data_IF_476057415766
#
_entry.id   IF_476057415766
#
_cell.length_a   1.000
_cell.length_b   1.000
_cell.length_c   1.000
_cell.angle_alpha   90.00
_cell.angle_beta   90.00
_cell.angle_gamma   90.00
#
_symmetry.space_group_name_H-M   'P 1'
#
loop_
_entity.id
_entity.type
_entity.pdbx_description
1 polymer ?
#
# COMPACT_ATOMS: atom_id res chain seq x y z
N UNK A 1 5.14 18.28 4.25
CA UNK A 1 4.96 16.81 3.38
C UNK A 1 5.82 16.19 3.49
N UNK A 2 5.40 14.73 2.99
CA UNK A 2 5.89 13.66 2.86
C UNK A 2 5.15 12.75 1.50
N UNK A 3 6.57 11.90 1.11
CA UNK A 3 5.96 11.18 0.06
C UNK A 3 6.36 9.90 0.21
N UNK A 4 5.35 8.68 -0.59
CA UNK A 4 5.69 7.34 0.14
C UNK A 4 4.94 7.05 -1.91
N UNK A 5 5.84 5.96 -2.46
CA UNK A 5 5.54 5.19 -3.24
C UNK A 5 5.31 3.90 -2.89
N UNK A 6 3.79 3.55 -3.51
CA UNK A 6 3.09 2.47 -2.97
C UNK A 6 2.53 1.98 -4.79
N UNK A 7 1.98 0.42 -4.76
CA UNK A 7 1.14 0.17 -5.13
C UNK A 7 -0.43 0.82 -5.21
N UNK A 8 -1.23 0.57 -5.89
CA UNK A 8 -2.44 0.96 -5.85
C UNK A 8 -3.28 0.11 -7.06
N UNK A 9 -4.23 -0.61 -6.85
CA UNK A 9 -5.16 -0.95 -8.05
C UNK A 9 -5.72 0.38 -8.74
N UNK A 10 -5.90 0.19 -9.87
CA UNK A 10 -6.18 1.60 -10.68
C UNK A 10 -7.86 1.89 -10.45
N UNK A 11 -8.35 3.30 -10.50
CA UNK A 11 -9.75 3.98 -9.90
C UNK A 11 -10.84 3.22 -10.13
N UNK A 12 -10.34 2.65 -11.28
CA UNK A 12 -11.77 1.29 -12.31
C UNK A 12 -11.68 0.16 -11.44
N UNK A 13 -11.22 -0.29 -10.50
CA UNK A 13 -10.42 -1.05 -9.98
C UNK A 13 -11.68 -1.80 -9.19
N UNK A 14 -12.58 -3.03 -9.17
CA UNK A 14 -13.51 -3.47 -8.08
C UNK A 14 -12.69 -3.39 -6.91
N UNK A 15 -11.64 -4.23 -6.76
CA UNK A 15 -10.69 -4.50 -5.61
C UNK A 15 -10.99 -3.11 -4.62
N UNK A 16 -10.67 -2.45 -5.50
CA UNK A 16 -9.93 -0.58 -4.77
C UNK A 16 -11.63 0.06 -3.80
N UNK A 17 -12.67 -0.51 -4.89
CA UNK A 17 -13.85 0.22 -4.35
C UNK A 17 -14.24 -0.38 -3.45
N UNK A 18 -14.09 -1.71 -3.06
CA UNK A 18 -14.68 -2.64 -2.02
C UNK A 18 -13.99 -2.20 -0.70
N UNK A 19 -12.20 -2.30 -1.13
CA UNK A 19 -11.49 -1.58 -0.08
C UNK A 19 -11.86 -0.12 0.40
N UNK A 20 -11.86 0.50 -0.43
CA UNK A 20 -12.71 2.40 -0.06
C UNK A 20 -13.62 2.43 0.88
N UNK A 21 -14.52 1.26 0.49
CA UNK A 21 -15.58 1.24 1.17
C UNK A 21 -15.58 0.44 2.94
N UNK A 22 -14.78 -0.46 2.71
CA UNK A 22 -14.59 -1.25 4.22
C UNK A 22 -13.48 -0.20 4.89
N UNK A 23 -12.60 0.89 4.37
CA UNK A 23 -12.12 1.74 4.71
C UNK A 23 -12.61 3.22 5.43
N UNK A 24 -13.73 3.88 4.69
CA UNK A 24 -14.54 4.31 4.35
C UNK A 24 -13.99 6.17 4.03
N UNK A 25 -13.13 5.67 3.37
CA UNK A 25 -12.56 6.94 2.15
C UNK A 25 -11.70 6.22 1.33
N UNK A 26 -11.82 7.18 0.13
CA UNK A 26 -11.08 6.73 -1.36
C UNK A 26 -9.93 7.86 -1.28
N UNK A 27 -8.51 7.22 -1.39
CA UNK A 27 -7.45 7.95 -1.64
C UNK A 27 -7.04 8.25 -3.00
N UNK A 28 -8.20 8.35 -4.10
CA UNK A 28 -8.40 9.18 -5.27
C UNK A 28 -9.06 10.58 -5.27
N UNK A 29 -9.83 10.29 -4.47
CA UNK A 29 -10.45 11.54 -4.30
C UNK A 29 -10.65 12.45 -2.90
N UNK A 30 -9.80 11.94 -1.74
CA UNK A 30 -10.06 11.87 -0.22
C UNK A 30 -10.99 12.01 0.29
N UNK A 31 -12.48 11.93 -0.50
CA UNK A 31 -13.23 12.06 0.32
C UNK A 31 -14.09 10.72 1.20
N UNK A 32 -14.90 10.87 2.35
CA UNK A 32 -15.39 9.39 2.72
C UNK A 32 -16.11 9.17 1.90
N UNK A 33 -16.27 7.40 2.08
CA UNK A 33 -17.45 7.01 1.55
C UNK A 33 -18.27 6.33 2.89
N UNK A 34 -19.35 6.01 2.36
CA UNK A 34 -20.14 5.42 3.19
C UNK A 34 -19.77 4.26 3.57
N UNK A 35 -19.51 3.95 5.30
CA UNK A 35 -19.39 2.57 5.79
C UNK A 35 -20.75 1.37 5.35
N UNK A 36 -20.23 0.33 5.02
CA UNK A 36 -20.60 -0.67 4.67
C UNK A 36 -21.90 -1.02 5.67
N UNK A 37 -22.97 -1.01 5.75
CA UNK A 37 -24.36 -2.61 7.05
C UNK A 37 -23.29 -3.66 7.31
N UNK A 38 -22.30 -4.04 7.87
CA UNK A 38 -22.04 -5.41 8.02
C UNK A 38 -22.55 -6.24 9.09
N UNK A 39 -23.36 -7.34 9.23
CA UNK A 39 -24.31 -7.44 10.21
C UNK A 39 -23.42 -7.81 11.56
N UNK A 40 -22.17 -8.56 11.33
CA UNK A 40 -21.34 -8.93 12.44
C UNK A 40 -20.46 -7.76 13.02
N UNK A 41 -20.49 -6.62 12.62
CA UNK A 41 -19.27 -5.45 13.33
C UNK A 41 -20.34 -4.22 13.53
N UNK A 42 -20.25 -3.75 13.99
CA UNK A 42 -21.14 -2.05 14.61
C UNK A 42 -20.10 -1.33 13.58
N UNK A 43 -20.99 -0.32 13.17
CA UNK A 43 -20.32 1.12 12.27
C UNK A 43 -19.25 1.63 13.04
N UNK A 44 -19.08 1.63 14.55
CA UNK A 44 -18.04 2.29 15.35
C UNK A 44 -16.64 1.33 15.57
N UNK A 45 -16.84 0.47 15.70
CA UNK A 45 -16.20 -0.76 15.24
C UNK A 45 -15.26 -0.80 14.13
N UNK A 46 -15.67 -0.54 12.99
CA UNK A 46 -15.47 -0.86 11.69
C UNK A 46 -14.52 0.26 11.29
N UNK A 47 -15.09 1.67 12.02
CA UNK A 47 -14.22 2.75 12.29
C UNK A 47 -12.94 3.25 12.84
N UNK A 48 -13.31 2.38 14.25
CA UNK A 48 -11.79 2.45 15.11
C UNK A 48 -10.86 1.31 14.63
N UNK A 49 -11.31 0.46 14.05
CA UNK A 49 -10.57 -0.80 13.20
C UNK A 49 -9.78 0.21 11.98
N UNK A 50 -10.34 1.02 11.39
CA UNK A 50 -9.68 1.32 9.97
C UNK A 50 -9.58 3.10 10.26
N UNK A 51 -9.37 3.25 11.44
CA UNK A 51 -8.58 4.80 11.52
C UNK A 51 -7.63 4.74 11.30
N UNK A 52 -6.18 4.38 11.48
CA UNK A 52 -5.17 4.01 10.93
C UNK A 52 -4.80 3.83 9.36
N UNK A 53 -5.51 2.95 8.77
CA UNK A 53 -5.23 2.31 7.32
C UNK A 53 -6.51 3.17 6.69
N UNK A 54 -7.09 4.06 6.99
CA UNK A 54 -7.81 4.80 6.35
C UNK A 54 -7.12 5.97 5.86
N UNK A 55 -6.17 6.24 6.98
CA UNK A 55 -5.57 7.83 7.01
C UNK A 55 -4.86 7.61 5.62
N UNK A 56 -3.68 6.30 5.48
CA UNK A 56 -3.08 5.86 4.11
C UNK A 56 -3.63 5.92 3.19
N UNK A 57 -4.97 4.83 2.87
CA UNK A 57 -5.82 4.81 1.99
C UNK A 57 -5.20 3.82 1.69
N UNK A 58 -6.02 2.93 0.74
CA UNK A 58 -6.00 1.46 0.32
C UNK A 58 -4.46 1.16 -0.58
N UNK A 59 -3.37 0.67 -0.26
CA UNK A 59 -2.05 0.66 -0.70
C UNK A 59 -1.40 -0.82 -0.57
N UNK A 60 -0.42 -1.00 -1.23
CA UNK A 60 0.87 -1.65 -0.85
C UNK A 60 1.83 -0.90 -1.19
N UNK A 61 2.55 -0.88 0.26
CA UNK A 61 3.93 -0.25 0.71
C UNK A 61 5.09 -0.79 -0.39
N UNK A 62 5.66 0.28 -1.02
CA UNK A 62 7.23 -0.14 -2.34
C UNK A 62 7.97 0.55 -1.49
N UNK A 63 7.78 1.59 -1.32
CA UNK A 63 8.86 2.81 -0.33
C UNK A 63 7.98 3.80 0.54
N UNK A 64 8.42 3.38 1.82
CA UNK A 64 7.32 3.80 3.14
C UNK A 64 7.57 5.49 3.02
N UNK A 65 6.59 6.33 3.83
CA UNK A 65 7.03 7.54 3.61
C UNK A 65 8.19 8.06 3.82
N UNK A 66 9.07 9.12 2.92
CA UNK A 66 10.11 10.00 3.38
C UNK A 66 9.52 11.54 3.33
N UNK A 67 10.25 12.05 3.53
CA UNK A 67 10.47 13.74 3.36
C UNK A 67 11.91 14.00 2.14
N UNK A 68 11.71 14.92 1.23
CA UNK A 68 12.47 15.02 0.23
C UNK A 68 13.88 15.62 0.93
N UNK A 69 15.11 14.72 0.12
CA UNK A 69 16.66 15.70 0.35
C UNK A 69 16.51 16.95 0.26
N UNK A 70 16.72 17.71 0.56
CA UNK A 70 17.76 18.93 0.42
C UNK A 70 18.61 19.40 -1.08
N UNK A 71 17.89 20.09 -2.20
CA UNK A 71 18.13 20.15 -3.30
C UNK A 71 17.41 19.26 -4.15
N UNK A 72 16.66 18.59 -4.07
CA UNK A 72 15.60 17.68 -4.80
C UNK A 72 14.34 18.84 -4.79
N UNK A 73 13.79 18.78 -6.15
CA UNK A 73 12.10 18.76 -6.49
C UNK A 73 11.82 17.80 -6.42
N UNK A 74 10.37 18.17 -6.10
CA UNK A 74 8.79 17.35 -6.83
C UNK A 74 9.10 16.70 -8.02
N UNK A 75 9.29 17.52 -8.71
CA UNK A 75 9.97 17.52 -10.24
C UNK A 75 10.82 16.39 -10.82
N UNK A 76 11.46 16.69 -10.01
CA UNK A 76 13.08 15.79 -10.01
C UNK A 76 12.26 13.83 -9.77
N UNK A 77 11.33 13.53 -8.14
CA UNK A 77 11.32 12.74 -8.58
C UNK A 77 9.88 11.96 -8.93
N UNK A 78 9.08 13.08 -9.99
CA UNK A 78 8.23 12.44 -10.35
C UNK A 78 8.85 11.84 -11.84
N UNK A 79 9.93 12.83 -12.43
CA UNK A 79 10.58 12.23 -13.24
C UNK A 79 11.09 11.27 -13.44
N UNK A 80 11.79 10.78 -12.11
CA UNK A 80 12.27 9.46 -11.89
C UNK A 80 11.45 8.69 -11.84
N UNK A 81 10.70 8.52 -11.51
CA UNK A 81 9.23 7.62 -10.79
C UNK A 81 8.73 7.25 -12.36
N UNK A 82 8.62 8.57 -13.10
CA UNK A 82 8.17 8.12 -14.71
C UNK A 82 9.14 7.47 -15.56
N UNK A 83 10.53 7.93 -15.34
CA UNK A 83 11.30 6.93 -16.34
C UNK A 83 11.60 5.45 -15.59
N UNK A 84 11.39 5.39 -14.26
CA UNK A 84 11.67 3.97 -13.48
C UNK A 84 10.32 2.95 -13.92
N UNK A 85 8.92 3.44 -14.33
CA UNK A 85 7.96 2.71 -14.28
C UNK A 85 7.85 2.56 -16.17
N UNK A 86 8.26 3.32 -16.53
CA UNK A 86 8.48 2.88 -17.67
C UNK A 86 8.98 2.18 -18.76
N UNK A 87 10.38 1.91 -17.52
CA UNK A 87 11.57 0.83 -17.60
C UNK A 87 11.05 -0.97 -17.36
N UNK A 88 10.17 -0.33 -15.96
CA UNK A 88 9.58 -1.67 -15.67
C UNK A 88 8.45 -2.20 -15.92
N UNK A 89 8.60 -4.03 -16.10
CA UNK A 89 7.56 -4.59 -16.63
C UNK A 89 6.25 -5.24 -15.61
N UNK A 90 5.29 -4.35 -16.38
CA UNK A 90 3.94 -5.22 -15.10
C UNK A 90 3.98 -6.51 -15.24
N UNK A 91 3.36 -7.21 -14.27
CA UNK A 91 3.28 -8.49 -13.24
C UNK A 91 2.15 -8.83 -12.73
N UNK A 92 1.66 -9.83 -12.59
CA UNK A 92 -0.11 -10.14 -12.06
C UNK A 92 0.44 -10.99 -10.01
N UNK A 93 0.26 -10.86 -9.37
CA UNK A 93 -0.40 -11.28 -8.31
C UNK A 93 -1.58 -11.85 -8.08
N UNK A 94 -1.43 -13.52 -8.34
CA UNK A 94 -2.07 -14.53 -9.24
C UNK A 94 -3.48 -14.49 -8.17
N UNK A 95 -3.35 -14.36 -6.44
CA UNK A 95 -4.66 -14.17 -5.73
C UNK A 95 -4.00 -13.71 -4.78
N UNK A 96 -4.97 -12.98 -4.21
CA UNK A 96 -4.86 -12.29 -2.76
C UNK A 96 -5.91 -12.77 -1.41
N UNK A 97 -5.49 -12.92 -0.74
CA UNK A 97 -6.13 -13.54 1.18
C UNK A 97 -6.17 -12.31 1.99
N UNK A 98 -6.98 -12.53 2.88
CA UNK A 98 -6.86 -11.81 4.34
C UNK A 98 -6.16 -12.34 5.02
N UNK A 99 -4.93 -11.93 5.43
CA UNK A 99 -4.08 -12.40 6.58
C UNK A 99 -3.85 -11.69 7.31
N UNK A 100 -3.87 -12.36 8.87
CA UNK A 100 -3.37 -11.97 9.56
C UNK A 100 -1.35 -11.23 9.75
N UNK A 101 -1.29 -9.75 9.84
CA UNK A 101 -0.15 -9.60 10.10
C UNK A 101 0.47 -8.97 11.52
N UNK A 102 0.80 -9.73 12.49
CA UNK A 102 0.93 -9.52 13.70
C UNK A 102 -0.66 -9.42 14.38
N UNK A 103 -0.83 -8.03 15.20
CA UNK A 103 -1.69 -7.65 15.42
C UNK A 103 -2.98 -7.09 14.75
N UNK A 104 -2.63 -6.99 13.17
CA UNK A 104 -3.75 -6.45 12.44
C UNK A 104 -3.90 -7.40 11.11
N UNK A 105 -4.68 -7.21 10.14
CA UNK A 105 -5.07 -7.82 9.08
C UNK A 105 -5.50 -7.17 8.04
N UNK A 106 -4.65 -7.58 7.05
CA UNK A 106 -4.32 -6.94 5.78
C UNK A 106 -5.12 -7.96 4.50
N UNK A 107 -5.05 -7.76 2.80
CA UNK A 107 -4.76 -8.46 1.71
C UNK A 107 -3.41 -8.68 1.79
N UNK A 108 -2.83 -9.77 1.10
CA UNK A 108 -1.75 -10.49 1.30
C UNK A 108 -1.26 -11.46 -0.30
N UNK A 109 -0.54 -11.53 -1.17
CA UNK A 109 -0.15 -12.69 -1.61
C UNK A 109 -0.54 -13.81 -0.71
N UNK A 110 -1.25 -15.03 -1.73
CA UNK A 110 -1.75 -16.37 -1.05
C UNK A 110 -0.69 -16.70 -1.21
N UNK A 111 0.63 -16.80 -2.03
CA UNK A 111 1.79 -17.29 -2.76
C UNK A 111 2.98 -16.22 -2.93
N UNK A 112 3.96 -16.49 -2.57
CA UNK A 112 5.11 -15.90 -2.82
C UNK A 112 5.34 -14.97 -4.13
N UNK A 113 5.30 -13.77 -4.92
CA UNK A 113 5.49 -13.18 -6.24
C UNK A 113 6.67 -12.57 -6.19
N UNK A 114 7.97 -13.38 -6.27
CA UNK A 114 9.33 -12.89 -6.93
C UNK A 114 9.80 -11.49 -7.66
N UNK A 115 8.66 -11.21 -8.66
CA UNK A 115 8.45 -9.71 -9.41
C UNK A 115 8.28 -8.60 -8.41
N UNK A 116 7.56 -9.00 -7.22
CA UNK A 116 7.07 -7.86 -6.60
C UNK A 116 7.93 -7.51 -5.42
N UNK A 117 8.52 -8.49 -5.01
CA UNK A 117 10.24 -8.99 -3.94
C UNK A 117 10.66 -7.74 -4.69
N UNK A 118 11.30 -8.22 -6.27
CA UNK A 118 12.29 -7.44 -6.85
C UNK A 118 11.69 -6.06 -6.92
N UNK A 119 10.28 -5.81 -7.65
CA UNK A 119 10.42 -4.29 -7.80
C UNK A 119 10.07 -3.59 -6.21
N UNK A 120 9.88 -4.24 -5.61
CA UNK A 120 10.00 -3.24 -4.04
C UNK A 120 11.44 -2.90 -3.70
N UNK A 121 12.49 -4.16 -3.79
CA UNK A 121 13.98 -3.84 -3.99
C UNK A 121 14.55 -2.39 -4.77
N UNK A 122 14.30 -2.54 -5.98
CA UNK A 122 14.39 -1.77 -6.90
C UNK A 122 13.96 -0.52 -6.90
N UNK A 123 12.57 -0.26 -6.16
CA UNK A 123 11.91 1.46 -5.69
C UNK A 123 13.16 1.36 -5.04
N UNK A 124 13.25 0.88 -3.68
CA UNK A 124 14.22 1.17 -2.29
C UNK A 124 15.30 1.55 -2.79
N UNK A 125 16.22 1.20 -4.07
CA UNK A 125 17.78 1.12 -4.50
C UNK A 125 17.16 2.44 -5.03
N UNK A 126 16.36 2.57 -6.02
CA UNK A 126 16.62 3.41 -7.42
C UNK A 126 15.97 5.09 -6.85
N UNK A 127 15.68 5.12 -5.49
CA UNK A 127 14.87 6.42 -5.18
C UNK A 127 15.58 6.95 -3.91
N UNK A 128 16.25 6.03 -2.97
CA UNK A 128 16.65 6.55 -1.77
C UNK A 128 17.50 7.98 -1.64
N UNK A 129 18.11 8.29 -2.67
CA UNK A 129 18.60 9.60 -2.97
C UNK A 129 17.82 10.77 -3.08
N UNK A 130 16.77 10.42 -3.42
CA UNK A 130 15.54 11.57 -2.73
C UNK A 130 15.24 11.47 -1.38
N UNK A 131 15.38 10.63 -0.72
CA UNK A 131 14.72 10.97 0.91
C UNK A 131 15.96 11.30 1.43
N UNK A 132 15.46 12.54 2.49
CA UNK A 132 16.39 12.60 3.41
C UNK A 132 16.09 12.17 4.86
N UNK A 133 17.37 12.13 5.26
CA UNK A 133 17.81 11.60 6.27
C UNK A 133 16.55 11.42 7.57
N UNK A 134 16.55 10.60 8.58
CA UNK A 134 15.33 10.90 9.22
C UNK A 134 15.91 11.44 10.64
N UNK A 135 14.52 11.61 11.20
CA UNK A 135 14.76 12.74 12.35
C UNK A 135 14.93 11.85 13.32
N UNK A 136 15.26 12.23 14.90
CA UNK A 136 15.03 11.42 15.83
C UNK A 136 14.06 10.81 16.38
N UNK A 137 13.21 12.12 16.29
CA UNK A 137 11.73 11.80 16.21
C UNK A 137 11.30 10.58 15.25
N UNK A 138 11.68 10.06 13.64
CA UNK A 138 10.93 9.72 13.42
C UNK A 138 11.88 8.24 13.33
N UNK A 139 12.88 8.14 13.68
CA UNK A 139 13.60 7.19 14.53
C UNK A 139 12.71 6.31 15.76
N UNK A 140 12.29 6.83 16.84
CA UNK A 140 12.16 6.31 17.71
C UNK A 140 10.76 6.15 17.64
N UNK A 141 10.20 6.50 16.29
CA UNK A 141 8.57 5.64 16.23
C UNK A 141 8.98 4.31 15.78
N UNK A 142 10.30 3.95 15.20
CA UNK A 142 10.10 2.51 14.92
C UNK A 142 10.58 2.15 15.92
N UNK A 143 10.66 2.30 17.37
CA UNK A 143 10.83 1.41 17.90
C UNK A 143 12.54 0.47 17.83
N UNK A 144 13.70 1.22 17.28
CA UNK A 144 14.70 0.26 17.27
C UNK A 144 15.24 -0.35 18.15
N UNK A 145 15.11 -0.46 19.22
CA UNK A 145 15.32 -1.46 20.51
C UNK A 145 13.97 -2.94 19.96
N UNK A 146 13.56 -2.57 19.59
CA UNK A 146 12.69 -3.75 19.27
C UNK A 146 12.74 -4.63 17.89
N UNK A 147 13.84 -3.66 17.11
CA UNK A 147 14.22 -4.38 15.94
C UNK A 147 15.61 -5.33 15.81
N UNK A 148 15.36 -6.07 14.92
CA UNK A 148 16.27 -7.24 14.65
C UNK A 148 17.58 -6.16 14.16
N UNK A 149 18.70 -7.07 14.30
CA UNK A 149 19.97 -6.12 13.71
C UNK A 149 19.61 -6.01 12.49
N UNK A 150 18.98 -7.30 11.42
CA UNK A 150 19.33 -6.61 10.41
C UNK A 150 17.69 -5.21 10.09
N UNK A 151 16.86 -5.64 10.90
CA UNK A 151 15.94 -4.38 10.54
C UNK A 151 16.67 -2.90 11.38
N UNK A 152 17.36 -2.51 11.66
CA UNK A 152 17.96 -1.78 12.50
C UNK A 152 19.47 -1.45 11.06
N UNK A 153 19.61 -1.89 10.75
CA UNK A 153 20.64 -1.30 9.68
C UNK A 153 19.62 -1.30 8.60
N UNK A 154 18.87 -1.67 8.01
CA UNK A 154 17.79 -1.42 7.12
C UNK A 154 17.05 0.03 7.62
N UNK A 155 17.11 -0.08 8.47
CA UNK A 155 16.16 1.50 9.64
C UNK A 155 17.26 2.56 8.70
N UNK A 156 18.62 2.31 8.89
CA UNK A 156 19.64 3.19 9.12
C UNK A 156 19.70 3.99 7.88
N UNK A 157 20.15 2.72 6.87
CA UNK A 157 20.51 2.97 5.64
C UNK A 157 19.13 3.22 4.16
N UNK A 158 18.00 2.58 4.94
CA UNK A 158 17.38 2.68 4.16
C UNK A 158 16.07 3.60 4.50
N UNK A 159 16.00 3.98 5.67
CA UNK A 159 15.39 5.04 6.08
C UNK A 159 13.47 3.76 6.65
N UNK A 160 13.59 2.54 6.13
CA UNK A 160 12.95 1.81 7.00
C UNK A 160 13.11 0.56 6.96
N UNK A 161 12.70 -0.43 8.23
CA UNK A 161 13.16 -1.42 8.90
C UNK A 161 12.83 -2.76 7.67
N UNK A 162 11.94 -2.96 7.31
CA UNK A 162 11.65 -3.97 6.30
C UNK A 162 11.27 -3.94 5.10
N UNK A 163 12.44 -3.93 4.60
CA UNK A 163 13.00 -3.81 3.23
C UNK A 163 13.91 -5.07 2.63
N UNK A 164 14.37 -5.29 1.61
CA UNK A 164 14.88 -6.59 0.97
C UNK A 164 14.02 -7.79 1.76
N UNK A 165 15.12 -8.64 1.92
CA UNK A 165 14.67 -9.85 3.13
C UNK A 165 13.31 -9.60 4.28
N UNK A 166 13.10 -8.78 4.48
CA UNK A 166 11.74 -8.56 5.84
C UNK A 166 10.80 -7.71 5.21
N UNK A 167 10.80 -7.36 3.80
CA UNK A 167 9.96 -7.11 2.77
C UNK A 167 8.61 -8.32 2.81
N UNK A 168 7.50 -7.62 2.83
CA UNK A 168 6.36 -8.62 2.80
C UNK A 168 4.98 -7.58 2.49
N UNK A 169 5.16 -7.72 1.07
CA UNK A 169 3.61 -7.26 0.73
C UNK A 169 2.07 -7.40 1.35
N UNK A 170 1.99 -6.51 1.64
CA UNK A 170 0.44 -5.76 2.11
C UNK A 170 -0.34 -5.26 1.67
N UNK A 171 -1.77 -5.18 2.27
CA UNK A 171 -2.41 -3.90 1.67
C UNK A 171 -3.43 -4.15 2.90
N UNK A 172 -3.01 -2.92 3.69
CA UNK A 172 -3.57 -2.91 5.33
C UNK A 172 -4.97 -2.58 5.14
N UNK A 173 -6.05 -3.55 6.01
CA UNK A 173 -7.18 -3.63 6.31
C UNK A 173 -7.67 -3.34 7.67
N UNK A 174 -7.04 -3.13 8.72
CA UNK A 174 -7.06 -2.60 10.20
C UNK A 174 -6.15 -2.18 10.75
N UNK A 175 -6.12 -1.51 12.16
CA UNK A 175 -4.60 -1.24 12.80
C UNK A 175 -4.95 -2.36 13.44
N UNK A 176 -4.52 -2.25 15.23
CA UNK A 176 -4.63 -3.88 15.73
C UNK A 176 -6.18 -3.69 16.47
N UNK A 177 -6.27 -5.25 16.31
CA UNK A 177 -7.45 -5.91 16.80
C UNK A 177 -6.85 -6.68 18.04
N UNK A 178 -7.95 -6.77 18.65
CA UNK A 178 -8.17 -7.29 20.08
C UNK A 178 -8.35 -8.75 20.08
N UNK A 179 -7.19 -9.44 20.34
CA UNK A 179 -6.85 -11.06 20.49
C UNK A 179 -8.52 -11.76 20.59
N UNK A 180 -9.66 -11.27 21.50
CA UNK A 180 -10.97 -11.81 21.90
C UNK A 180 -11.65 -11.21 20.34
N UNK A 181 -11.38 -10.11 19.41
CA UNK A 181 -11.85 -10.04 18.18
C UNK A 181 -11.80 -10.43 17.01
N UNK A 182 -10.70 -10.84 16.90
CA UNK A 182 -9.68 -11.45 16.09
C UNK A 182 -10.71 -12.49 15.28
N UNK A 183 -11.13 -13.08 16.11
CA UNK A 183 -11.93 -14.43 15.13
C UNK A 183 -13.11 -13.79 14.36
N UNK A 184 -14.02 -12.98 14.53
CA UNK A 184 -15.39 -11.76 14.12
C UNK A 184 -14.45 -11.35 13.04
N UNK A 185 -13.46 -10.54 13.44
CA UNK A 185 -13.03 -10.01 12.54
C UNK A 185 -12.52 -10.04 11.14
N UNK A 186 -12.08 -11.42 10.89
CA UNK A 186 -11.66 -11.80 10.11
C UNK A 186 -12.39 -12.52 9.29
N UNK A 187 -13.51 -13.56 10.02
CA UNK A 187 -15.23 -13.62 9.31
C UNK A 187 -15.34 -12.76 8.48
N UNK A 188 -15.42 -11.63 8.96
CA UNK A 188 -16.10 -10.29 8.33
C UNK A 188 -15.20 -9.93 7.52
N UNK A 189 -14.35 -9.90 7.22
CA UNK A 189 -12.97 -9.65 6.41
C UNK A 189 -13.25 -10.71 5.37
N UNK A 190 -13.43 -11.90 5.32
CA UNK A 190 -13.58 -12.87 4.91
C UNK A 190 -14.57 -12.61 3.76
N UNK A 191 -15.26 -12.76 4.05
CA UNK A 191 -17.17 -12.24 3.68
C UNK A 191 -17.28 -11.54 3.08
N UNK A 192 -16.47 -10.04 3.35
CA UNK A 192 -16.70 -8.41 2.84
C UNK A 192 -15.99 -8.72 1.22
N UNK A 193 -14.19 -9.03 1.19
CA UNK A 193 -13.61 -9.37 0.53
C UNK A 193 -13.96 -9.97 -0.28
N UNK A 194 -14.66 -11.19 -0.10
CA UNK A 194 -14.96 -12.77 -1.37
C UNK A 194 -15.16 -12.61 -2.31
N UNK A 195 -15.85 -11.65 -2.81
CA UNK A 195 -16.30 -11.01 -4.24
C UNK A 195 -14.96 -10.86 -5.27
N UNK A 196 -14.15 -10.45 -4.72
CA UNK A 196 -12.84 -9.67 -5.30
C UNK A 196 -11.67 -10.12 -5.24
N UNK A 197 -11.68 -11.31 -4.38
CA UNK A 197 -10.21 -12.24 -3.73
C UNK A 197 -10.00 -13.33 -5.14
N UNK A 198 -10.98 -13.73 -6.07
CA UNK A 198 -10.54 -14.79 -6.61
C UNK A 198 -10.00 -14.25 -7.93
N UNK A 199 -9.74 -12.94 -7.80
CA UNK A 199 -9.75 -12.71 -9.56
C UNK A 199 -7.94 -11.84 -9.21
N UNK A 200 -7.13 -12.27 -9.71
CA UNK A 200 -5.80 -11.98 -9.95
C UNK A 200 -5.76 -10.65 -10.39
N UNK A 201 -4.77 -9.66 -9.58
CA UNK A 201 -4.69 -8.61 -9.33
C UNK A 201 -2.94 -8.20 -9.81
N UNK A 202 -3.16 -7.32 -10.86
CA UNK A 202 -2.27 -6.83 -11.88
C UNK A 202 -1.93 -5.43 -11.33
N UNK A 203 -0.20 -5.79 -11.38
CA UNK A 203 0.34 -4.79 -10.60
C UNK A 203 1.06 -3.65 -12.22
N UNK A 204 0.62 -3.07 -12.57
CA UNK A 204 1.00 -2.58 -13.83
C UNK A 204 1.09 -1.33 -13.68
N UNK A 205 0.92 -0.14 -12.46
CA UNK A 205 1.20 1.17 -12.63
C UNK A 205 2.31 1.06 -10.87
N UNK A 206 2.69 1.98 -10.73
CA UNK A 206 3.37 2.49 -9.43
C UNK A 206 2.80 3.79 -9.12
N UNK A 207 2.12 4.47 -7.68
CA UNK A 207 1.57 5.06 -7.04
C UNK A 207 2.27 6.11 -6.62
N UNK A 208 2.50 7.41 -6.74
CA UNK A 208 3.30 8.54 -5.84
C UNK A 208 2.01 9.28 -4.59
N UNK A 209 1.72 8.66 -3.52
CA UNK A 209 0.97 9.51 -2.56
C UNK A 209 1.79 10.67 -1.53
N UNK A 210 1.10 11.42 -1.68
CA UNK A 210 1.53 12.57 -0.93
C UNK A 210 0.70 12.80 0.76
N UNK A 211 1.44 13.13 1.56
CA UNK A 211 0.86 13.79 2.74
C UNK A 211 1.43 15.15 2.85
N UNK A 212 0.27 15.83 2.45
CA UNK A 212 0.86 17.56 2.41
C UNK A 212 1.69 17.91 3.98
N UNK A 213 0.50 17.51 4.95
CA UNK A 213 0.83 18.52 6.50
C UNK A 213 1.16 17.14 7.51
N UNK A 214 1.80 17.35 8.27
CA UNK A 214 2.05 15.90 9.58
C UNK A 214 1.09 15.97 10.12
N UNK A 215 0.33 14.50 9.58
CA UNK A 215 -1.01 14.07 10.22
C UNK A 215 -2.33 13.97 9.32
N UNK A 216 -2.24 14.24 7.93
CA UNK A 216 -2.69 14.19 7.07
C UNK A 216 -2.87 12.94 6.35
N UNK A 217 -4.51 12.90 5.75
CA UNK A 217 -4.47 11.75 4.84
C UNK A 217 -3.29 11.85 3.58
N UNK A 218 -2.97 10.61 3.61
CA UNK A 218 -2.35 10.58 2.03
C UNK A 218 -3.62 10.22 1.43
N UNK A 219 -3.41 11.14 0.12
CA UNK A 219 -3.54 11.23 -1.32
C UNK A 219 -2.40 10.57 -2.55
N UNK A 220 -3.75 10.13 -3.38
CA UNK A 220 -3.00 9.94 -4.51
C UNK A 220 -2.50 11.22 -5.45
N UNK A 221 -1.49 11.43 -5.53
CA UNK A 221 -0.73 12.91 -6.52
C UNK A 221 -0.64 12.45 -8.24
N UNK A 222 0.18 10.60 -8.13
CA UNK A 222 -0.04 10.52 -9.12
C UNK A 222 0.11 8.72 -9.64
N UNK A 223 -0.20 8.25 -11.01
CA UNK A 223 -0.40 6.96 -11.30
C UNK A 223 0.99 7.71 -12.46
N UNK A 224 1.79 5.88 -12.57
CA UNK A 224 2.98 5.80 -13.49
C UNK A 224 2.75 4.52 -13.88
N UNK A 225 1.97 4.26 -14.86
CA UNK A 225 2.13 3.15 -15.83
C UNK A 225 3.29 2.19 -15.85
N UNK A 226 3.20 1.36 -15.75
CA UNK A 226 4.52 0.16 -15.83
C UNK A 226 4.47 -0.20 -17.38
N UNK A 227 5.51 0.49 -18.34
CA UNK A 227 5.43 -0.36 -19.95
C UNK A 227 6.38 -0.64 -20.48
N UNK A 228 7.15 -1.44 -19.43
CA UNK A 228 8.43 -1.82 -19.61
C UNK A 228 8.32 -3.16 -20.39
N UNK A 229 8.82 -3.59 -21.55
CA UNK A 229 8.64 -5.18 -22.20
C UNK A 229 7.42 -4.99 -23.40
N UNK A 230 6.55 -4.08 -22.99
CA UNK A 230 5.51 -4.06 -24.16
C UNK A 230 5.45 -2.75 -24.94
N UNK A 231 6.15 -2.79 -26.33
CA UNK A 231 5.21 -2.60 -27.50
C UNK A 231 4.28 -3.69 -27.95
N UNK A 232 3.07 -3.04 -28.14
CA UNK A 232 1.57 -4.26 -28.01
C UNK A 232 1.96 -5.28 -27.39
N UNK A 233 1.05 -5.52 -26.25
CA UNK A 233 -0.83 -5.98 -25.59
C UNK A 233 -1.69 -5.45 -25.11
N UNK A 234 -2.75 -5.23 -26.11
CA UNK A 234 -3.73 -4.84 -25.50
C UNK A 234 -4.52 -5.91 -24.48
N UNK A 235 -4.83 -5.49 -23.10
CA UNK A 235 -5.76 -6.62 -22.56
C UNK A 235 -6.57 -5.94 -21.32
N UNK A 236 -7.38 -6.93 -21.49
CA UNK A 236 -8.74 -6.19 -21.07
C UNK A 236 -8.98 -5.77 -19.90
N UNK A 237 -9.30 -4.86 -19.45
CA UNK A 237 -10.20 -4.11 -18.42
C UNK A 237 -11.22 -5.15 -17.73
N UNK A 238 -11.24 -5.51 -16.42
CA UNK A 238 -11.87 -5.76 -15.22
C UNK A 238 -13.58 -5.00 -16.27
N UNK A 239 -14.65 -5.90 -16.60
CA UNK A 239 -15.90 -5.17 -17.07
C UNK A 239 -17.15 -5.64 -15.90
N UNK A 240 -17.22 -4.51 -16.13
CA UNK A 240 -18.45 -4.31 -14.67
C UNK A 240 -19.40 -4.78 -14.93
N UNK A 241 -19.78 -5.75 -14.56
CA UNK A 241 -20.90 -6.56 -14.78
C UNK A 241 -22.04 -5.89 -13.93
N UNK A 242 -23.04 -5.22 -15.15
CA UNK A 242 -24.11 -4.90 -14.70
C UNK A 242 -25.37 -5.85 -14.57
N UNK A 243 -25.50 -5.99 -13.17
CA UNK A 243 -26.85 -6.53 -12.85
C UNK A 243 -28.34 -5.28 -13.36
#
# INVERSE_FOLDING_TARGET
>A
MRYAIYFTPPSGDALLKVAANWLGRSAFSGEAVKLPAIRTLAADDILALTEEPRRYGFHGTLKAPFRLEEGFEESDLLSALMYFASSSRPFVIPRLKVQAIGPFFALAPEEPVAELNQLANDVVVSFDRFRAPLRDAEIAKRRPERLSATQRQNLDRWGYPYVFDEFRFHMTLTGAVNEKQRPQVERALDEFFSPVLDEPVEVANLALFVESEKGAPFEIHSLHPMTGGDKLAKRSFRAVGRA
#
